data_IF_084696658813
#
_entry.id   IF_084696658813
#
_cell.length_a   1.000
_cell.length_b   1.000
_cell.length_c   1.000
_cell.angle_alpha   90.00
_cell.angle_beta   90.00
_cell.angle_gamma   90.00
#
_symmetry.space_group_name_H-M   'P 1'
#
loop_
_entity.id
_entity.type
_entity.pdbx_description
1 polymer ?
#
# COMPACT_ATOMS: atom_id res chain seq x y z
N UNK A 1 -14.78 3.96 1.56
CA UNK A 1 -13.54 3.96 0.89
C UNK A 1 -12.27 4.34 1.87
N UNK A 2 -11.56 3.42 1.98
CA UNK A 2 -10.29 3.53 2.22
C UNK A 2 -9.04 3.16 1.05
N UNK A 3 -8.07 4.32 1.52
CA UNK A 3 -7.32 4.24 0.57
C UNK A 3 -5.46 4.67 1.10
N UNK A 4 -4.25 3.97 0.34
CA UNK A 4 -3.07 4.78 1.24
C UNK A 4 -3.11 6.03 1.46
N UNK A 5 -1.79 6.75 2.30
CA UNK A 5 -1.55 8.34 1.94
C UNK A 5 -1.03 8.56 0.63
N UNK A 6 -0.27 7.68 -0.32
CA UNK A 6 0.79 8.22 -1.79
C UNK A 6 -0.21 8.51 -2.15
N UNK A 7 0.19 9.61 -2.85
CA UNK A 7 -0.51 10.44 -3.63
C UNK A 7 -1.57 9.52 -5.19
N UNK A 8 -0.36 8.71 -5.83
CA UNK A 8 -1.35 8.15 -6.76
C UNK A 8 -2.57 7.23 -6.38
N UNK A 9 -2.16 7.06 -5.01
CA UNK A 9 -3.70 5.93 -4.49
C UNK A 9 -4.89 7.33 -4.18
N UNK A 10 -4.13 7.74 -3.57
CA UNK A 10 -5.23 9.04 -3.01
C UNK A 10 -6.24 9.87 -4.43
N UNK A 11 -5.12 9.71 -5.72
CA UNK A 11 -5.70 10.32 -6.42
C UNK A 11 -6.62 9.47 -7.27
N UNK A 12 -6.64 8.05 -7.34
CA UNK A 12 -7.02 7.29 -7.96
C UNK A 12 -8.88 7.20 -7.21
N UNK A 13 -8.50 7.45 -5.66
CA UNK A 13 -9.51 6.83 -5.03
C UNK A 13 -10.34 8.22 -4.70
N UNK A 14 -9.96 9.20 -5.29
CA UNK A 14 -10.77 10.78 -5.46
C UNK A 14 -11.36 10.37 -6.44
N UNK A 15 -10.73 9.63 -7.12
CA UNK A 15 -11.87 10.09 -9.09
C UNK A 15 -12.73 9.13 -8.76
N UNK A 16 -12.61 7.82 -8.27
CA UNK A 16 -13.72 6.58 -8.06
C UNK A 16 -14.59 7.45 -7.06
N UNK A 17 -14.30 8.29 -6.38
CA UNK A 17 -15.23 8.67 -5.49
C UNK A 17 -15.91 10.10 -5.60
N UNK A 18 -15.61 10.72 -7.07
CA UNK A 18 -15.90 11.96 -7.36
C UNK A 18 -17.86 11.91 -7.68
N UNK A 19 -18.33 10.65 -8.03
CA UNK A 19 -19.61 10.38 -8.17
C UNK A 19 -20.66 9.69 -6.78
N UNK A 20 -19.67 9.08 -5.74
CA UNK A 20 -19.97 8.31 -4.49
C UNK A 20 -20.29 8.91 -3.26
N UNK A 21 -19.31 10.63 -3.43
CA UNK A 21 -19.49 11.12 -2.21
C UNK A 21 -19.47 10.67 -0.79
N UNK A 22 -18.73 9.27 -0.86
CA UNK A 22 -18.13 9.15 0.55
C UNK A 22 -17.27 9.18 1.50
N UNK A 23 -16.63 8.89 2.61
CA UNK A 23 -15.71 9.38 3.30
C UNK A 23 -14.34 8.79 2.55
N UNK A 24 -13.40 8.95 2.50
CA UNK A 24 -12.62 8.97 2.04
C UNK A 24 -11.25 8.95 3.24
N UNK A 25 -10.91 7.55 3.73
CA UNK A 25 -9.97 7.72 4.95
C UNK A 25 -8.40 6.96 4.85
N UNK A 26 -7.22 7.57 5.07
CA UNK A 26 -6.17 7.51 4.74
C UNK A 26 -5.49 6.52 5.96
N UNK A 27 -5.34 5.39 5.43
CA UNK A 27 -4.16 4.83 6.43
C UNK A 27 -3.29 4.53 5.87
N UNK A 28 -1.86 4.44 6.96
CA UNK A 28 -1.05 4.65 6.46
C UNK A 28 0.16 2.34 6.29
N UNK A 29 -0.82 1.84 7.07
CA UNK A 29 -1.14 -0.01 6.64
C UNK A 29 -1.25 -0.59 5.52
N UNK A 30 -1.74 0.13 4.84
CA UNK A 30 -1.80 0.25 3.06
C UNK A 30 -0.57 0.70 2.15
N UNK A 31 0.10 1.26 2.82
CA UNK A 31 1.22 1.83 1.98
C UNK A 31 2.44 0.67 1.33
N UNK A 32 2.43 0.85 0.00
CA UNK A 32 3.40 -0.26 -0.52
C UNK A 32 4.29 -1.01 -0.25
N UNK A 33 4.63 -2.39 0.08
CA UNK A 33 5.97 -2.37 0.17
C UNK A 33 7.37 -1.41 0.01
N UNK A 34 7.87 -1.74 0.57
CA UNK A 34 9.00 -0.69 0.33
C UNK A 34 10.42 -1.91 -0.50
N UNK A 35 10.52 -1.51 -1.43
CA UNK A 35 11.59 -2.24 -2.04
C UNK A 35 13.28 -1.14 -1.97
N UNK A 36 13.53 0.04 -1.11
CA UNK A 36 14.46 0.72 -0.84
C UNK A 36 15.81 0.65 -2.71
N UNK A 37 16.55 0.11 -2.10
CA UNK A 37 17.98 -0.28 -3.00
C UNK A 37 17.27 -0.54 -4.48
N UNK A 38 16.21 -0.92 -4.25
CA UNK A 38 15.78 -1.02 -5.84
C UNK A 38 14.25 -0.40 -6.47
N UNK A 39 13.95 0.75 -5.95
CA UNK A 39 12.85 1.77 -6.24
C UNK A 39 13.83 2.59 -6.80
N UNK A 40 12.66 3.29 -8.28
CA UNK A 40 13.36 4.09 -8.98
C UNK A 40 14.10 3.16 -10.44
N UNK A 41 14.00 1.73 -10.04
CA UNK A 41 14.84 1.51 -11.52
C UNK A 41 13.97 0.51 -12.53
N UNK A 42 13.62 0.32 -13.23
CA UNK A 42 13.44 0.07 -14.47
C UNK A 42 13.27 -1.52 -14.14
N UNK A 43 12.86 -2.34 -14.99
CA UNK A 43 12.76 -3.73 -15.21
C UNK A 43 14.29 -4.34 -15.33
N UNK A 44 14.54 -3.85 -16.43
CA UNK A 44 16.23 -4.16 -16.87
C UNK A 44 17.43 -4.40 -16.05
N UNK A 45 17.72 -2.89 -15.47
CA UNK A 45 17.79 -2.46 -14.27
C UNK A 45 18.10 -3.31 -13.26
N UNK A 46 16.91 -3.39 -12.21
CA UNK A 46 16.76 -4.30 -11.36
C UNK A 46 17.01 -6.16 -11.68
N UNK A 47 16.71 -6.74 -12.99
CA UNK A 47 17.21 -7.26 -13.17
C UNK A 47 18.95 -7.62 -13.15
N UNK A 48 19.56 -6.77 -13.33
CA UNK A 48 20.66 -6.92 -13.63
C UNK A 48 21.26 -6.64 -12.59
N UNK A 49 20.94 -5.56 -11.57
CA UNK A 49 21.94 -5.41 -10.95
C UNK A 49 21.18 -6.35 -9.30
N UNK A 50 20.35 -6.66 -9.44
CA UNK A 50 19.61 -8.16 -8.55
C UNK A 50 19.08 -9.15 -9.19
N UNK A 51 19.85 -9.96 -9.53
CA UNK A 51 19.51 -10.95 -10.41
C UNK A 51 19.30 -12.54 -9.63
N UNK A 52 19.36 -12.24 -8.55
CA UNK A 52 18.12 -13.37 -7.58
C UNK A 52 17.00 -12.52 -7.02
N UNK A 53 16.31 -11.53 -7.46
CA UNK A 53 15.88 -10.75 -6.96
C UNK A 53 15.78 -10.17 -5.44
N UNK A 54 16.54 -10.67 -4.91
CA UNK A 54 16.89 -10.17 -3.37
C UNK A 54 17.27 -8.61 -3.16
N UNK A 55 16.38 -7.62 -2.76
CA UNK A 55 16.55 -6.38 -2.56
C UNK A 55 17.44 -6.36 -1.54
N UNK A 56 18.37 -5.46 -1.33
CA UNK A 56 19.21 -5.27 -0.07
C UNK A 56 18.18 -3.87 0.50
N UNK A 57 18.01 -3.75 1.88
CA UNK A 57 16.87 -2.73 2.73
C UNK A 57 15.57 -3.46 2.14
N UNK A 58 15.05 -4.11 1.79
CA UNK A 58 13.65 -4.29 1.31
C UNK A 58 13.32 -4.30 2.69
N UNK A 59 11.76 -4.05 2.93
CA UNK A 59 10.86 -4.99 3.92
C UNK A 59 10.68 -5.78 3.72
N UNK A 60 10.45 -6.91 4.90
CA UNK A 60 10.56 -8.22 4.53
C UNK A 60 8.98 -8.58 4.66
N UNK A 61 8.89 -10.01 4.29
CA UNK A 61 7.29 -9.98 4.12
C UNK A 61 6.82 -9.96 5.24
N UNK A 62 7.02 -10.43 6.40
CA UNK A 62 6.48 -10.82 7.24
C UNK A 62 6.14 -9.30 8.43
N UNK A 63 7.06 -8.12 8.49
CA UNK A 63 6.80 -6.83 8.57
C UNK A 63 5.77 -5.70 7.41
N UNK A 64 5.26 -6.43 6.28
CA UNK A 64 4.40 -5.80 5.56
C UNK A 64 3.25 -6.27 5.87
N UNK A 65 2.83 -8.08 6.30
CA UNK A 65 2.09 -8.70 6.40
C UNK A 65 1.31 -8.66 7.68
N UNK A 66 2.02 -8.34 8.71
CA UNK A 66 2.24 -7.40 10.06
C UNK A 66 1.39 -6.25 10.00
N UNK A 67 1.88 -4.96 9.18
CA UNK A 67 1.33 -3.87 8.79
C UNK A 67 0.15 -3.94 8.67
N UNK A 68 -0.15 -5.01 7.07
CA UNK A 68 -1.44 -5.32 6.39
C UNK A 68 -2.67 -5.39 7.72
N UNK A 69 -2.52 -6.44 8.55
CA UNK A 69 -3.21 -7.34 9.59
C UNK A 69 -3.62 -6.44 10.52
N UNK A 70 -2.52 -5.65 11.18
CA UNK A 70 -3.06 -4.12 11.76
C UNK A 70 -4.09 -3.23 11.32
N UNK A 71 -3.70 -2.89 9.90
CA UNK A 71 -5.05 -2.42 9.04
C UNK A 71 -6.43 -3.12 9.34
N UNK A 72 -6.11 -3.90 8.74
CA UNK A 72 -7.34 -5.04 8.57
C UNK A 72 -8.17 -5.24 10.01
N UNK A 73 -7.29 -5.21 10.77
CA UNK A 73 -8.31 -5.18 12.44
C UNK A 73 -8.44 -4.04 12.71
N UNK A 74 -8.18 -2.72 12.25
CA UNK A 74 -8.23 -1.24 12.76
C UNK A 74 -10.07 -1.38 12.07
N UNK A 75 -9.70 -1.89 10.56
CA UNK A 75 -11.56 -1.72 9.99
C UNK A 75 -11.92 -2.39 10.53
N UNK A 76 -11.76 -3.61 11.06
CA UNK A 76 -13.05 -4.75 11.86
C UNK A 76 -13.45 -3.70 12.69
N UNK A 77 -12.65 -3.46 13.69
CA UNK A 77 -13.08 -2.65 14.81
C UNK A 77 -13.73 -1.56 14.70
N UNK A 78 -13.47 -0.70 13.80
CA UNK A 78 -14.23 0.54 13.40
C UNK A 78 -14.98 0.46 12.67
N UNK A 79 -15.44 -0.20 11.70
CA UNK A 79 -16.50 -0.47 10.46
C UNK A 79 -17.16 -1.92 10.53
N UNK A 80 -17.27 -2.18 11.54
CA UNK A 80 -17.91 -3.83 11.53
C UNK A 80 -19.59 -3.50 11.07
N UNK A 81 -19.63 -4.70 10.22
CA UNK A 81 -21.00 -4.90 9.21
C UNK A 81 -21.58 -3.53 8.47
N UNK A 82 -20.57 -2.65 8.10
CA UNK A 82 -20.42 -1.67 7.14
C UNK A 82 -19.72 -1.62 5.85
N UNK A 83 -20.51 -1.94 4.52
CA UNK A 83 -18.92 -1.66 3.37
C UNK A 83 -18.52 -0.26 3.16
N UNK A 84 -17.05 -1.01 3.57
CA UNK A 84 -16.32 -0.04 3.35
C UNK A 84 -15.11 0.45 2.35
#
# INVERSE_FOLDING_TARGET
MITSPLKRAKETAEVINKDLDIPLIKMDEFVERFFYDAEGMTVEERLKAFPTRKYPNQEDRDSLNKRIMIGIEKINQEYRGKKI
#
